data_IF_521799940765
#
_entry.id   IF_521799940765
#
_cell.length_a   1.000
_cell.length_b   1.000
_cell.length_c   1.000
_cell.angle_alpha   90.00
_cell.angle_beta   90.00
_cell.angle_gamma   90.00
#
_symmetry.space_group_name_H-M   'P 1'
#
loop_
_entity.id
_entity.type
_entity.pdbx_description
1 polymer ?
#
# COMPACT_ATOMS: atom_id res chain seq x y z
N UNK A 1 -16.29 -9.34 -25.01
CA UNK A 1 -16.16 -10.59 -24.58
C UNK A 1 -17.73 -11.31 -24.99
N UNK A 2 -17.73 -12.34 -25.72
CA UNK A 2 -19.24 -12.68 -25.91
C UNK A 2 -19.06 -13.83 -25.33
N UNK A 3 -19.85 -14.17 -24.43
CA UNK A 3 -20.54 -16.00 -23.59
C UNK A 3 -20.97 -16.30 -24.42
N UNK A 4 -20.20 -17.65 -24.87
CA UNK A 4 -20.70 -18.47 -25.64
C UNK A 4 -21.29 -19.50 -24.86
N UNK A 5 -22.50 -19.40 -24.70
CA UNK A 5 -23.44 -20.48 -24.12
C UNK A 5 -24.72 -21.42 -25.30
N UNK A 6 -24.19 -23.16 -25.32
CA UNK A 6 -25.07 -24.01 -25.64
C UNK A 6 -26.25 -23.41 -25.46
N UNK A 7 -27.26 -24.30 -26.60
CA UNK A 7 -28.75 -24.13 -26.51
C UNK A 7 -28.85 -25.17 -24.95
N UNK A 8 -28.24 -26.70 -25.05
CA UNK A 8 -28.40 -27.45 -23.71
C UNK A 8 -28.29 -26.34 -22.44
N UNK A 9 -27.37 -25.74 -22.26
CA UNK A 9 -26.69 -25.26 -21.20
C UNK A 9 -27.82 -24.40 -20.90
N UNK A 10 -27.76 -23.59 -21.65
CA UNK A 10 -29.18 -22.17 -21.31
C UNK A 10 -30.69 -23.02 -21.00
N UNK A 11 -30.75 -24.25 -21.48
CA UNK A 11 -32.05 -24.77 -20.98
C UNK A 11 -32.10 -25.39 -19.60
N UNK A 12 -31.00 -25.56 -19.28
CA UNK A 12 -30.33 -26.42 -17.85
C UNK A 12 -30.44 -25.10 -16.36
N UNK A 13 -29.55 -24.12 -17.00
CA UNK A 13 -29.25 -23.13 -16.50
C UNK A 13 -30.71 -22.12 -16.42
N UNK A 14 -31.86 -22.24 -17.17
CA UNK A 14 -33.04 -21.66 -17.10
C UNK A 14 -33.61 -22.28 -15.99
N UNK A 15 -33.68 -23.79 -15.82
CA UNK A 15 -34.50 -24.73 -15.12
C UNK A 15 -33.92 -24.41 -13.61
N UNK A 16 -32.26 -24.28 -13.38
CA UNK A 16 -31.98 -24.09 -11.87
C UNK A 16 -32.13 -23.19 -11.77
N UNK A 17 -32.09 -21.48 -12.37
CA UNK A 17 -32.58 -20.01 -12.12
C UNK A 17 -33.97 -20.52 -11.80
N UNK A 18 -34.68 -21.05 -12.16
CA UNK A 18 -36.47 -21.29 -12.06
C UNK A 18 -36.31 -21.35 -10.58
N UNK A 19 -35.52 -22.33 -10.07
CA UNK A 19 -35.72 -23.09 -8.54
C UNK A 19 -34.91 -22.17 -7.64
N UNK A 20 -33.82 -21.44 -8.02
CA UNK A 20 -33.49 -20.45 -7.29
C UNK A 20 -32.26 -19.48 -7.93
N UNK A 21 -33.31 -18.47 -7.88
CA UNK A 21 -32.75 -17.66 -8.66
C UNK A 21 -30.93 -16.95 -8.60
N UNK A 22 -30.63 -17.12 -7.03
CA UNK A 22 -29.15 -16.51 -7.07
C UNK A 22 -28.02 -17.41 -7.55
N UNK A 23 -28.32 -18.29 -7.79
CA UNK A 23 -27.56 -19.21 -9.18
C UNK A 23 -27.05 -18.94 -10.58
N UNK A 24 -27.95 -17.77 -10.85
CA UNK A 24 -27.36 -17.07 -12.13
C UNK A 24 -25.90 -16.27 -12.09
N UNK A 25 -25.90 -15.45 -10.69
CA UNK A 25 -24.81 -15.24 -9.94
C UNK A 25 -23.11 -15.99 -10.31
N UNK A 26 -23.68 -16.80 -9.36
CA UNK A 26 -22.27 -18.16 -9.51
C UNK A 26 -21.83 -18.75 -10.56
N UNK A 27 -22.91 -19.02 -11.39
CA UNK A 27 -22.93 -19.40 -13.02
C UNK A 27 -22.24 -17.93 -13.36
N UNK A 28 -22.51 -16.97 -13.58
CA UNK A 28 -21.99 -15.83 -13.94
C UNK A 28 -20.39 -15.72 -13.81
N UNK A 29 -19.92 -16.16 -12.47
CA UNK A 29 -18.89 -15.42 -11.78
C UNK A 29 -17.80 -16.73 -12.40
N UNK A 30 -18.29 -17.83 -12.11
CA UNK A 30 -17.70 -19.07 -12.67
C UNK A 30 -17.57 -18.68 -14.34
N UNK A 31 -18.11 -18.45 -15.15
CA UNK A 31 -17.29 -17.93 -16.52
C UNK A 31 -16.67 -16.92 -16.72
N UNK A 32 -16.86 -15.54 -15.75
CA UNK A 32 -15.92 -14.26 -15.77
C UNK A 32 -14.48 -15.35 -15.38
N UNK A 33 -14.31 -16.44 -14.21
CA UNK A 33 -13.36 -16.75 -14.55
C UNK A 33 -12.37 -17.35 -15.04
N UNK A 34 -13.51 -18.12 -16.20
CA UNK A 34 -12.61 -19.34 -16.66
C UNK A 34 -12.22 -18.39 -18.08
N UNK A 35 -13.08 -17.25 -18.59
CA UNK A 35 -12.55 -15.98 -19.67
C UNK A 35 -11.37 -15.46 -19.25
N UNK A 36 -10.87 -14.99 -17.68
CA UNK A 36 -9.98 -14.54 -17.00
C UNK A 36 -8.75 -15.31 -17.31
N UNK A 37 -8.70 -16.58 -16.90
CA UNK A 37 -7.94 -17.71 -16.90
C UNK A 37 -7.34 -18.15 -18.36
N UNK A 38 -8.52 -17.67 -19.07
CA UNK A 38 -7.30 -18.39 -20.18
C UNK A 38 -7.43 -17.34 -20.78
N UNK A 39 -7.57 -15.76 -20.51
CA UNK A 39 -6.89 -14.29 -21.25
C UNK A 39 -5.44 -14.44 -20.60
N UNK A 40 -5.26 -14.50 -19.37
CA UNK A 40 -4.09 -14.43 -18.26
C UNK A 40 -3.11 -15.55 -19.05
N UNK A 41 -3.66 -16.83 -19.06
CA UNK A 41 -2.49 -18.30 -19.85
C UNK A 41 -2.60 -17.61 -20.83
N UNK A 42 -3.04 -17.61 -21.98
CA UNK A 42 -2.35 -16.56 -23.29
C UNK A 42 -2.07 -15.51 -23.34
N UNK A 43 -1.99 -14.43 -22.52
CA UNK A 43 -0.84 -13.53 -22.46
C UNK A 43 0.54 -14.30 -21.81
N UNK A 44 0.90 -14.89 -21.07
CA UNK A 44 1.69 -15.44 -20.74
C UNK A 44 2.62 -16.28 -21.56
N UNK A 45 1.73 -16.96 -22.07
CA UNK A 45 2.28 -17.88 -23.45
C UNK A 45 2.57 -16.71 -24.63
N UNK A 46 2.23 -16.08 -24.83
CA UNK A 46 2.44 -14.72 -25.66
C UNK A 46 3.81 -14.47 -25.12
N UNK A 47 4.29 -13.98 -24.29
CA UNK A 47 5.39 -13.65 -23.32
C UNK A 47 6.85 -14.76 -23.25
N UNK A 48 6.28 -15.95 -23.21
CA UNK A 48 7.13 -17.23 -23.49
C UNK A 48 7.46 -17.10 -24.87
N UNK A 49 6.62 -16.78 -25.59
CA UNK A 49 7.29 -16.95 -27.38
C UNK A 49 7.93 -15.44 -27.79
N UNK A 50 7.98 -14.51 -27.61
CA UNK A 50 8.68 -13.14 -27.11
C UNK A 50 10.25 -14.04 -26.56
N UNK A 51 10.06 -13.93 -25.46
CA UNK A 51 11.35 -14.66 -24.90
C UNK A 51 12.22 -15.74 -25.67
N UNK A 52 11.57 -16.57 -26.25
CA UNK A 52 12.00 -17.41 -26.59
C UNK A 52 12.60 -17.42 -28.53
N UNK A 53 11.54 -15.84 -28.73
CA UNK A 53 11.88 -15.46 -29.87
C UNK A 53 11.65 -16.41 -31.21
N UNK A 54 10.73 -17.24 -30.72
CA UNK A 54 10.11 -18.25 -31.35
C UNK A 54 8.43 -18.85 -31.46
N UNK A 55 7.80 -19.14 -32.71
CA UNK A 55 6.29 -19.39 -31.96
C UNK A 55 5.98 -21.56 -32.11
N UNK A 56 5.06 -21.30 -31.40
CA UNK A 56 4.94 -22.60 -31.10
C UNK A 56 5.25 -24.03 -31.95
N UNK A 57 5.83 -24.72 -31.75
CA UNK A 57 6.52 -25.53 -32.71
C UNK A 57 7.69 -24.96 -33.91
N UNK A 58 7.78 -24.25 -34.15
CA UNK A 58 8.70 -23.58 -35.03
C UNK A 58 10.46 -24.63 -34.47
N UNK A 59 11.00 -25.19 -35.32
CA UNK A 59 12.19 -25.32 -35.19
C UNK A 59 13.70 -24.67 -35.41
N UNK A 60 14.47 -24.15 -34.48
CA UNK A 60 15.33 -23.07 -34.91
C UNK A 60 16.58 -24.23 -34.21
N UNK A 61 17.52 -23.96 -35.53
CA UNK A 61 18.77 -24.52 -35.19
C UNK A 61 19.70 -23.88 -34.15
N UNK A 62 20.75 -24.81 -33.55
CA UNK A 62 21.15 -24.47 -32.57
C UNK A 62 21.01 -24.10 -31.19
N UNK A 63 21.82 -24.06 -30.23
CA UNK A 63 21.27 -23.99 -28.66
C UNK A 63 20.48 -23.30 -27.83
N UNK A 64 19.17 -22.73 -28.62
CA UNK A 64 18.33 -22.66 -28.51
C UNK A 64 17.42 -23.39 -27.14
N UNK A 65 16.99 -22.53 -26.36
CA UNK A 65 15.81 -22.58 -25.13
C UNK A 65 14.48 -23.28 -25.68
N UNK A 66 13.96 -24.14 -24.63
CA UNK A 66 12.65 -24.59 -25.56
C UNK A 66 11.48 -24.36 -24.63
N UNK A 67 10.46 -24.68 -24.42
CA UNK A 67 9.18 -24.67 -23.98
C UNK A 67 9.02 -26.05 -22.90
N UNK A 68 8.97 -26.04 -21.59
CA UNK A 68 9.14 -26.64 -20.99
C UNK A 68 7.92 -27.03 -20.11
N UNK A 69 6.55 -27.15 -20.78
CA UNK A 69 5.44 -27.41 -20.43
C UNK A 69 4.70 -26.41 -19.48
N UNK A 70 3.54 -26.35 -18.46
CA UNK A 70 2.97 -25.75 -17.71
C UNK A 70 2.87 -25.71 -16.46
N UNK A 71 2.82 -24.91 -15.07
CA UNK A 71 2.26 -25.61 -13.73
C UNK A 71 1.10 -24.53 -13.60
N UNK A 72 0.04 -25.22 -12.73
CA UNK A 72 -0.80 -24.49 -12.29
C UNK A 72 -0.80 -23.72 -11.13
N UNK A 73 -1.52 -22.84 -11.35
CA UNK A 73 -0.83 -21.88 -9.74
C UNK A 73 -2.66 -21.26 -9.86
N UNK A 74 -3.31 -21.02 -8.28
CA UNK A 74 -4.00 -19.80 -7.93
C UNK A 74 -4.08 -18.83 -7.85
N UNK A 75 -4.38 -17.70 -8.33
CA UNK A 75 -4.39 -15.94 -8.45
C UNK A 75 -5.62 -15.34 -7.74
N UNK A 76 -5.68 -14.81 -7.02
CA UNK A 76 -6.61 -13.46 -6.85
C UNK A 76 -6.88 -12.44 -7.00
N UNK A 77 -7.94 -12.27 -8.17
CA UNK A 77 -8.57 -11.07 -8.39
C UNK A 77 -9.94 -10.23 -7.67
N UNK A 78 -9.38 -8.83 -7.55
CA UNK A 78 -10.56 -8.64 -6.86
C UNK A 78 -11.95 -8.15 -7.45
N UNK A 79 -12.77 -8.57 -7.24
CA UNK A 79 -14.39 -8.90 -7.95
C UNK A 79 -14.00 -10.00 -8.60
N UNK A 80 -13.50 -10.65 -8.67
CA UNK A 80 -13.43 -12.07 -9.13
C UNK A 80 -13.14 -13.02 -8.49
N UNK A 81 -12.58 -13.08 -7.68
CA UNK A 81 -11.96 -14.12 -6.95
C UNK A 81 -10.67 -15.12 -7.10
N UNK A 82 -10.65 -16.26 -7.03
CA UNK A 82 -9.50 -17.31 -7.03
C UNK A 82 -9.89 -17.62 -8.57
N UNK A 83 -8.81 -17.86 -9.08
CA UNK A 83 -9.12 -17.69 -10.89
C UNK A 83 -7.57 -19.28 -11.12
N UNK A 84 -7.83 -19.89 -11.45
CA UNK A 84 -6.56 -20.69 -11.96
C UNK A 84 -5.93 -20.34 -13.48
N UNK A 85 -4.69 -20.19 -13.02
CA UNK A 85 -4.00 -19.93 -14.04
C UNK A 85 -2.66 -21.13 -14.56
N UNK A 86 -2.62 -21.43 -16.16
CA UNK A 86 -1.70 -22.30 -16.26
C UNK A 86 -0.01 -21.16 -16.78
N UNK A 87 0.50 -21.11 -15.82
CA UNK A 87 2.11 -20.42 -16.01
C UNK A 87 2.97 -21.36 -16.56
N UNK A 88 3.49 -21.26 -18.38
CA UNK A 88 4.33 -21.47 -18.96
C UNK A 88 5.87 -21.36 -18.28
N UNK A 89 6.98 -22.94 -18.85
CA UNK A 89 7.98 -22.53 -18.27
C UNK A 89 8.55 -22.93 -19.60
N UNK A 90 9.80 -22.29 -19.37
CA UNK A 90 11.21 -22.85 -20.49
C UNK A 90 12.20 -24.08 -19.37
N UNK A 91 13.04 -24.56 -20.74
CA UNK A 91 13.99 -25.47 -20.39
C UNK A 91 14.92 -25.20 -19.44
N UNK A 92 15.56 -24.26 -19.66
CA UNK A 92 16.88 -23.56 -18.81
C UNK A 92 16.05 -23.06 -17.77
N UNK A 93 14.97 -22.74 -17.62
CA UNK A 93 14.11 -21.60 -16.22
C UNK A 93 14.46 -20.52 -15.94
N UNK A 94 15.22 -19.50 -17.69
CA UNK A 94 15.46 -18.07 -17.11
C UNK A 94 14.64 -17.45 -17.38
N UNK A 95 12.89 -17.70 -18.11
CA UNK A 95 11.89 -17.27 -18.04
C UNK A 95 11.02 -16.70 -17.20
N UNK A 96 10.61 -15.67 -16.96
CA UNK A 96 10.14 -15.32 -15.02
C UNK A 96 8.85 -14.43 -16.06
N UNK A 97 7.72 -14.77 -15.95
CA UNK A 97 6.33 -13.74 -16.51
C UNK A 97 6.15 -13.09 -15.49
N UNK A 98 5.46 -11.57 -15.98
CA UNK A 98 5.44 -9.99 -15.75
C UNK A 98 3.77 -10.09 -15.53
N UNK A 99 3.42 -10.54 -15.81
CA UNK A 99 1.75 -11.29 -15.91
C UNK A 99 1.01 -11.31 -14.67
N UNK A 100 2.18 -12.05 -14.03
CA UNK A 100 1.77 -12.60 -12.56
C UNK A 100 3.31 -13.45 -12.22
N UNK A 101 4.11 -12.54 -11.57
CA UNK A 101 4.99 -12.25 -10.74
C UNK A 101 5.13 -13.19 -9.68
N UNK A 102 6.45 -14.17 -9.51
CA UNK A 102 6.46 -15.36 -8.86
C UNK A 102 6.60 -14.74 -7.44
N UNK A 103 5.53 -15.79 -6.37
CA UNK A 103 5.37 -15.59 -5.58
C UNK A 103 4.27 -14.44 -4.83
N UNK A 104 3.58 -14.27 -5.66
CA UNK A 104 2.27 -13.47 -5.61
C UNK A 104 1.46 -14.02 -6.04
N UNK A 105 0.28 -13.96 -4.49
CA UNK A 105 -0.86 -14.75 -4.63
C UNK A 105 -2.24 -13.74 -4.97
N UNK A 106 -2.02 -12.74 -5.29
CA UNK A 106 -3.20 -11.73 -5.32
C UNK A 106 -2.49 -10.42 -5.94
N UNK A 107 -3.42 -9.58 -6.64
CA UNK A 107 -3.74 -8.80 -7.40
C UNK A 107 -3.06 -7.68 -6.08
N UNK A 108 -2.49 -6.16 -6.46
CA UNK A 108 -1.72 -5.05 -5.87
C UNK A 108 -3.05 -4.79 -4.86
N UNK A 109 -4.13 -4.35 -5.64
CA UNK A 109 -5.15 -3.56 -4.56
C UNK A 109 -6.45 -4.64 -3.83
N UNK A 110 -5.96 -5.65 -3.59
CA UNK A 110 -6.01 -6.38 -2.80
C UNK A 110 -5.08 -6.57 -1.39
N UNK A 111 -3.89 -5.97 -1.56
CA UNK A 111 -2.93 -5.35 -0.73
C UNK A 111 -3.72 -4.50 -0.09
N UNK A 112 -3.64 -3.57 -0.93
CA UNK A 112 -3.95 -1.90 -0.23
C UNK A 112 -5.09 -2.08 0.67
N UNK A 113 -6.23 -2.46 -0.06
CA UNK A 113 -7.40 -2.44 0.64
C UNK A 113 -7.26 -3.39 2.03
N UNK A 114 -6.41 -4.78 2.52
CA UNK A 114 -5.75 -5.00 3.78
C UNK A 114 -5.36 -3.95 3.88
N UNK A 115 -3.80 -2.78 3.61
CA UNK A 115 -3.68 -2.37 4.20
C UNK A 115 -4.33 -1.07 5.11
N UNK A 116 -5.29 -1.06 4.10
CA UNK A 116 -6.45 0.84 4.63
C UNK A 116 -7.29 -0.24 5.53
N UNK A 117 -7.77 -1.24 4.96
CA UNK A 117 -8.55 -1.97 6.59
C UNK A 117 -8.21 -1.96 7.97
N UNK A 118 -7.25 -2.57 8.20
CA UNK A 118 -5.89 -2.40 8.98
C UNK A 118 -5.96 -1.33 9.67
N UNK A 119 -5.42 -0.47 8.83
CA UNK A 119 -5.23 0.90 9.64
C UNK A 119 -7.03 1.80 10.00
N UNK A 120 -7.92 0.98 9.44
CA UNK A 120 -9.10 1.71 10.15
C UNK A 120 -9.43 0.82 11.57
N UNK A 121 -8.52 -0.05 12.19
CA UNK A 121 -8.20 -0.38 13.68
C UNK A 121 -9.01 -2.28 13.38
N UNK A 122 -9.12 -2.40 11.92
CA UNK A 122 -9.85 -3.49 12.04
C UNK A 122 -8.42 -4.99 12.36
N UNK A 123 -8.86 -5.61 12.64
CA UNK A 123 -7.65 -6.74 13.58
C UNK A 123 -7.27 -7.72 12.60
N UNK A 124 -6.17 -8.23 12.47
CA UNK A 124 -6.03 -8.84 11.54
C UNK A 124 -6.90 -10.70 11.27
N UNK A 125 -7.14 -10.85 12.52
CA UNK A 125 -8.22 -11.73 13.10
C UNK A 125 -9.37 -11.36 12.22
N UNK A 126 -9.82 -10.61 12.37
CA UNK A 126 -11.08 -9.77 12.43
C UNK A 126 -11.00 -9.92 10.53
N UNK A 127 -9.94 -9.26 9.90
CA UNK A 127 -9.57 -9.46 8.13
C UNK A 127 -9.59 -10.45 7.92
N UNK A 128 -9.19 -11.77 8.38
CA UNK A 128 -9.40 -13.38 7.66
C UNK A 128 -10.52 -13.39 7.66
N UNK A 129 -11.27 -14.04 9.04
CA UNK A 129 -12.60 -14.08 8.83
C UNK A 129 -13.65 -13.22 7.78
N UNK A 130 -13.48 -12.16 7.69
CA UNK A 130 -14.09 -11.34 6.87
C UNK A 130 -13.84 -11.27 5.12
N UNK A 131 -12.50 -12.16 5.20
CA UNK A 131 -11.80 -12.02 3.92
C UNK A 131 -12.55 -12.99 2.82
N UNK A 132 -12.81 -13.88 2.99
CA UNK A 132 -13.54 -14.61 2.20
C UNK A 132 -14.83 -13.92 1.40
N UNK A 133 -15.37 -12.93 2.23
CA UNK A 133 -17.26 -12.28 1.85
C UNK A 133 -16.53 -11.25 1.16
N UNK A 134 -15.33 -10.75 1.58
CA UNK A 134 -14.70 -9.34 0.87
C UNK A 134 -14.14 -9.17 -0.56
N UNK A 135 -13.23 -10.50 -0.39
CA UNK A 135 -12.22 -10.28 -1.69
C UNK A 135 -12.42 -11.21 -2.58
N UNK A 136 -13.34 -12.56 -1.56
CA UNK A 136 -13.24 -13.63 -2.76
C UNK A 136 -12.50 -14.82 -1.77
N UNK A 137 -11.32 -14.51 -1.68
CA UNK A 137 -10.84 -15.66 -0.79
C UNK A 137 -10.10 -15.40 0.84
N UNK A 138 -10.16 -16.91 1.21
CA UNK A 138 -9.72 -16.43 2.77
C UNK A 138 -7.96 -16.13 2.77
N UNK A 139 -8.18 -15.46 3.45
CA UNK A 139 -6.51 -14.61 3.88
C UNK A 139 -6.24 -15.11 5.43
N UNK A 140 -5.12 -15.50 5.40
CA UNK A 140 -4.46 -15.77 6.77
C UNK A 140 -4.43 -14.66 7.07
N UNK A 141 -4.13 -14.54 8.82
CA UNK A 141 -3.78 -13.82 9.61
C UNK A 141 -2.16 -13.05 9.31
N UNK A 142 -1.58 -13.67 8.86
CA UNK A 142 0.00 -14.21 8.64
C UNK A 142 0.17 -13.38 6.97
N UNK A 143 -0.85 -13.44 6.18
CA UNK A 143 -0.68 -12.63 5.15
C UNK A 143 -1.29 -11.24 5.26
N UNK A 144 -2.49 -10.69 5.75
CA UNK A 144 -3.07 -9.34 6.60
C UNK A 144 -1.74 -8.91 7.02
N UNK A 145 -0.65 -9.70 7.89
CA UNK A 145 0.22 -8.93 8.44
C UNK A 145 1.43 -8.70 7.38
N UNK A 146 1.71 -9.33 6.32
CA UNK A 146 2.25 -9.20 5.21
C UNK A 146 2.16 -8.07 4.61
N UNK A 147 0.79 -7.96 4.48
CA UNK A 147 0.31 -6.73 3.15
C UNK A 147 0.90 -5.34 4.31
N UNK A 148 0.45 -5.53 5.51
CA UNK A 148 0.73 -4.33 6.79
C UNK A 148 2.63 -3.68 6.81
N UNK A 149 3.50 -4.43 6.36
CA UNK A 149 4.69 -4.44 6.62
C UNK A 149 5.08 -3.95 5.52
N UNK A 150 4.63 -4.03 4.39
CA UNK A 150 5.26 -3.55 3.13
C UNK A 150 4.56 -1.62 3.00
N UNK A 151 3.38 -1.70 3.69
CA UNK A 151 2.74 0.22 4.28
C UNK A 151 4.04 0.48 5.41
N UNK A 152 4.45 -0.18 5.96
CA UNK A 152 5.40 0.01 7.32
C UNK A 152 6.75 0.06 6.44
N UNK A 153 7.12 -0.33 5.95
CA UNK A 153 8.21 0.34 4.67
C UNK A 153 8.31 1.32 3.82
N UNK A 154 7.21 1.54 3.59
CA UNK A 154 7.07 2.90 2.67
C UNK A 154 6.55 4.04 3.93
N UNK A 155 5.96 3.81 4.51
CA UNK A 155 6.08 5.02 5.89
C UNK A 155 7.53 5.13 6.21
N UNK A 156 8.21 4.27 6.63
CA UNK A 156 9.75 4.55 7.07
C UNK A 156 10.81 5.23 5.63
N UNK A 157 10.37 4.89 4.54
CA UNK A 157 11.08 5.36 3.37
C UNK A 157 10.70 6.96 3.08
N UNK A 158 9.28 7.02 3.76
CA UNK A 158 8.76 8.78 3.51
C UNK A 158 9.36 9.21 5.00
N UNK A 159 9.42 8.50 5.74
CA UNK A 159 10.27 9.32 7.12
C UNK A 159 11.64 9.89 7.11
N UNK A 160 12.27 9.04 6.80
CA UNK A 160 13.90 9.32 6.05
C UNK A 160 13.87 9.86 4.65
N UNK A 161 13.20 10.18 4.29
CA UNK A 161 13.38 10.91 3.02
C UNK A 161 14.38 11.99 3.15
N UNK A 162 15.23 12.46 1.89
CA UNK A 162 15.87 13.40 1.73
C UNK A 162 15.09 14.70 1.68
N UNK A 163 15.44 15.59 2.35
CA UNK A 163 14.88 17.40 2.55
C UNK A 163 15.69 18.02 1.89
N UNK A 164 17.19 17.78 1.45
CA UNK A 164 17.80 19.02 1.06
C UNK A 164 17.11 19.76 -0.15
N UNK A 165 16.29 19.02 -1.23
CA UNK A 165 16.20 20.11 -2.37
C UNK A 165 14.76 20.71 -1.78
N UNK A 166 14.22 20.89 -0.56
CA UNK A 166 13.14 21.46 0.08
C UNK A 166 13.39 22.72 0.46
N UNK A 167 13.42 23.68 0.30
CA UNK A 167 13.11 25.20 0.87
C UNK A 167 11.89 25.67 1.23
N UNK A 168 12.46 25.38 2.62
CA UNK A 168 11.21 25.85 3.54
C UNK A 168 11.29 27.04 4.32
N UNK A 169 10.34 28.04 3.87
CA UNK A 169 10.11 29.55 4.31
C UNK A 169 9.24 29.42 6.31
N UNK A 170 8.46 28.94 6.26
CA UNK A 170 7.82 28.48 7.81
C UNK A 170 7.55 27.07 7.91
N UNK A 171 7.49 27.02 9.80
CA UNK A 171 7.25 25.45 9.97
C UNK A 171 5.81 25.91 10.86
N UNK A 172 5.37 24.74 10.84
CA UNK A 172 3.99 25.01 12.08
C UNK A 172 4.14 24.05 12.53
N UNK A 173 4.12 23.76 13.69
CA UNK A 173 4.73 22.93 14.64
C UNK A 173 3.68 22.46 16.05
N UNK A 174 3.14 21.01 16.01
CA UNK A 174 2.27 21.38 16.93
C UNK A 174 2.46 19.49 17.38
N UNK A 175 1.72 19.30 18.66
CA UNK A 175 2.03 17.48 19.45
C UNK A 175 0.25 17.67 19.55
N UNK A 176 -0.20 16.23 19.14
CA UNK A 176 -1.55 16.37 19.25
C UNK A 176 -1.46 14.51 19.93
N UNK A 177 -2.57 14.71 20.76
CA UNK A 177 -2.31 13.18 21.73
C UNK A 177 -2.90 12.30 21.37
N UNK A 178 -2.85 11.22 21.27
CA UNK A 178 -3.87 9.66 20.74
C UNK A 178 -4.09 9.03 21.79
N UNK A 179 -5.17 8.23 22.23
CA UNK A 179 -5.32 7.57 22.77
C UNK A 179 -4.73 6.15 21.93
N UNK A 180 -3.67 5.12 22.47
CA UNK A 180 -3.21 4.23 21.26
C UNK A 180 -3.32 2.83 22.19
N UNK A 181 -3.59 1.63 21.90
CA UNK A 181 -3.25 0.46 22.37
C UNK A 181 -1.88 0.41 22.45
N UNK A 182 -1.05 0.63 23.44
CA UNK A 182 0.10 -0.15 23.67
C UNK A 182 0.14 -1.50 24.42
N UNK A 183 0.46 -2.60 23.73
CA UNK A 183 0.30 -3.84 24.31
C UNK A 183 -0.31 -4.07 24.94
N UNK A 184 -0.99 -3.91 25.98
CA UNK A 184 -2.43 -4.66 26.60
C UNK A 184 -3.40 -3.39 27.63
N UNK A 185 -2.17 -2.34 27.36
CA UNK A 185 -2.82 -0.83 27.98
C UNK A 185 -3.54 0.30 27.41
N UNK A 186 -4.34 1.35 27.06
CA UNK A 186 -4.47 2.04 26.94
C UNK A 186 -3.36 3.39 27.10
N UNK A 187 -2.65 3.99 26.37
CA UNK A 187 -2.31 5.05 26.68
C UNK A 187 -2.18 5.99 26.00
N UNK A 188 -2.37 7.32 26.43
CA UNK A 188 -1.66 8.81 25.80
C UNK A 188 -0.28 9.03 25.31
N UNK A 189 -0.53 8.61 23.72
CA UNK A 189 0.64 8.90 22.95
C UNK A 189 1.07 10.30 22.02
N UNK A 190 1.71 11.17 22.75
CA UNK A 190 1.80 12.18 21.91
C UNK A 190 2.54 11.89 20.38
N UNK A 191 1.76 13.03 19.40
CA UNK A 191 2.22 12.39 18.53
C UNK A 191 2.70 14.01 18.04
N UNK A 192 4.20 14.37 17.48
CA UNK A 192 5.07 15.75 17.08
C UNK A 192 5.09 15.42 15.56
N UNK A 193 4.36 16.84 15.00
CA UNK A 193 4.33 17.16 13.64
C UNK A 193 4.60 18.45 13.33
N UNK A 194 5.91 18.35 12.46
CA UNK A 194 6.31 19.34 11.98
C UNK A 194 5.64 19.71 10.38
N UNK A 195 4.94 20.91 10.38
CA UNK A 195 4.69 20.57 8.98
C UNK A 195 5.30 22.17 8.30
N UNK A 196 6.15 22.19 7.03
CA UNK A 196 6.85 22.70 6.14
C UNK A 196 6.31 23.85 5.17
N UNK A 197 6.16 25.25 5.40
CA UNK A 197 5.84 25.77 4.09
C UNK A 197 6.58 26.12 3.04
N UNK A 198 6.70 25.90 2.14
CA UNK A 198 7.66 26.50 0.89
C UNK A 198 7.44 27.68 0.14
N UNK A 199 8.13 28.08 -0.79
CA UNK A 199 8.23 29.73 -1.32
C UNK A 199 7.02 29.72 -1.86
N UNK A 200 6.55 28.71 -2.72
CA UNK A 200 5.27 29.00 -3.32
C UNK A 200 4.21 28.77 -2.74
N UNK A 201 3.53 28.69 -1.11
CA UNK A 201 3.43 28.39 -0.47
C UNK A 201 2.48 26.72 -0.33
N UNK A 202 3.15 25.93 -0.80
CA UNK A 202 2.34 24.91 -0.76
C UNK A 202 2.89 24.15 0.52
N UNK A 203 2.42 23.10 0.82
CA UNK A 203 2.45 23.03 2.66
C UNK A 203 3.37 21.16 2.51
N UNK A 204 4.31 21.34 3.02
CA UNK A 204 4.75 19.43 3.24
C UNK A 204 4.64 19.35 4.66
N UNK A 205 4.20 18.11 4.95
CA UNK A 205 4.24 17.38 6.20
C UNK A 205 6.00 17.04 6.29
N UNK A 206 6.81 17.54 6.92
CA UNK A 206 8.49 17.19 7.24
C UNK A 206 8.59 16.04 8.05
N UNK A 207 7.60 16.17 9.30
CA UNK A 207 7.98 14.94 10.22
C UNK A 207 6.27 14.78 11.22
N UNK A 208 6.39 13.29 11.01
CA UNK A 208 5.39 13.13 12.18
C UNK A 208 6.16 11.21 13.13
N UNK A 209 6.00 12.11 14.37
CA UNK A 209 6.84 10.94 15.14
C UNK A 209 5.84 10.62 16.45
N UNK A 210 6.00 9.19 16.77
CA UNK A 210 5.58 9.51 18.43
C UNK A 210 6.60 10.06 19.04
N UNK A 211 6.29 10.59 20.17
CA UNK A 211 7.00 10.87 21.55
C UNK A 211 6.43 10.20 22.79
N UNK A 212 7.50 9.90 24.05
CA UNK A 212 6.96 9.18 24.74
C UNK A 212 6.67 10.47 25.74
N UNK A 213 6.86 11.45 25.57
CA UNK A 213 6.34 13.72 25.96
C UNK A 213 6.90 14.40 25.47
N UNK A 214 5.45 15.32 25.18
CA UNK A 214 6.12 16.26 24.70
C UNK A 214 6.67 17.27 25.02
N UNK A 215 8.04 17.34 25.38
CA UNK A 215 9.61 17.64 25.87
C UNK A 215 10.36 18.37 25.26
N UNK A 216 10.76 19.33 25.75
CA UNK A 216 12.27 20.13 24.89
C UNK A 216 12.78 19.38 24.14
N UNK A 217 13.48 17.96 25.14
CA UNK A 217 14.80 16.80 24.42
C UNK A 217 13.86 16.44 23.19
N UNK A 218 12.57 15.77 22.88
CA UNK A 218 12.43 15.26 22.25
C UNK A 218 12.23 15.93 21.07
N UNK A 219 11.64 17.08 20.64
CA UNK A 219 11.58 18.30 20.08
C UNK A 219 13.24 18.67 19.53
N UNK A 220 14.14 18.72 19.96
CA UNK A 220 15.36 18.78 19.45
C UNK A 220 15.64 17.62 19.03
N UNK A 221 15.41 16.55 19.18
CA UNK A 221 15.76 15.57 18.07
C UNK A 221 14.72 15.71 17.17
N UNK A 222 13.86 15.92 17.23
CA UNK A 222 12.93 16.48 15.76
C UNK A 222 13.41 17.31 14.98
N UNK A 223 14.09 18.10 15.77
CA UNK A 223 14.65 19.41 14.48
C UNK A 223 15.85 18.90 14.25
N UNK A 224 16.93 18.13 14.74
CA UNK A 224 18.15 17.50 14.48
C UNK A 224 17.96 16.36 13.19
N UNK A 225 17.04 15.54 13.63
CA UNK A 225 16.55 14.42 12.33
C UNK A 225 16.07 15.29 11.17
N UNK A 226 15.26 16.61 11.51
CA UNK A 226 15.18 17.13 10.26
C UNK A 226 16.16 17.89 9.39
N UNK A 227 17.71 18.32 9.72
CA UNK A 227 18.74 18.67 9.55
C UNK A 227 19.72 17.43 9.18
N UNK A 228 19.58 16.08 9.78
CA UNK A 228 20.23 15.24 9.55
C UNK A 228 19.96 14.64 8.11
N UNK A 229 18.18 15.02 7.85
CA UNK A 229 17.84 14.39 6.28
C UNK A 229 18.35 15.74 5.59
N UNK A 230 18.94 16.86 5.90
CA UNK A 230 19.28 17.72 4.68
C UNK A 230 18.65 18.68 4.52
N UNK A 231 17.42 19.37 5.70
CA UNK A 231 16.62 20.40 5.89
C UNK A 231 17.96 21.19 5.79
N UNK A 232 18.10 22.57 5.08
CA UNK A 232 18.63 23.95 5.36
C UNK A 232 18.10 24.96 6.07
N UNK A 233 18.55 24.89 7.67
CA UNK A 233 17.32 25.41 8.60
C UNK A 233 17.38 27.31 8.48
N UNK A 234 18.49 27.52 7.31
CA UNK A 234 18.95 29.02 7.05
C UNK A 234 17.35 29.74 6.12
N UNK A 235 16.65 28.63 5.62
CA UNK A 235 15.83 29.27 4.59
C UNK A 235 14.75 29.31 5.86
N UNK A 236 14.22 28.75 7.01
CA UNK A 236 13.28 28.65 7.59
C UNK A 236 13.59 30.31 8.52
N UNK A 237 12.48 31.12 8.44
CA UNK A 237 12.08 32.54 8.70
C UNK A 237 11.23 32.72 10.05
N UNK A 238 10.00 31.35 9.97
CA UNK A 238 8.98 31.05 10.89
C UNK A 238 8.68 30.34 11.51
N UNK A 239 8.68 30.03 12.28
CA UNK A 239 8.27 29.09 13.54
C UNK A 239 6.98 29.11 14.05
N UNK A 240 5.48 28.67 13.36
CA UNK A 240 4.20 29.04 14.41
C UNK A 240 3.94 27.68 15.25
N UNK A 241 3.79 28.03 16.44
CA UNK A 241 3.49 26.63 17.80
C UNK A 241 2.77 27.28 18.98
N UNK A 242 2.19 26.27 19.64
CA UNK A 242 1.54 26.73 20.56
C UNK A 242 1.62 27.25 21.91
N UNK A 243 2.98 28.09 21.91
CA UNK A 243 3.52 28.87 23.10
C UNK A 243 4.07 27.84 24.11
N UNK A 244 4.35 26.40 23.80
CA UNK A 244 5.05 25.97 24.83
C UNK A 244 6.60 26.26 25.35
N UNK A 245 6.72 26.46 26.31
CA UNK A 245 8.05 27.62 26.43
C UNK A 245 9.34 26.54 26.60
N UNK A 246 9.25 25.21 26.15
CA UNK A 246 9.97 24.16 26.32
C UNK A 246 10.30 24.26 24.59
N UNK A 247 9.55 24.57 23.96
CA UNK A 247 9.47 24.30 22.43
C UNK A 247 9.96 25.48 22.07
N UNK A 248 9.49 26.86 22.20
CA UNK A 248 9.94 28.30 21.35
C UNK A 248 11.12 28.00 21.52
N UNK A 249 11.87 27.95 22.67
CA UNK A 249 13.50 27.74 23.36
C UNK A 249 14.26 27.02 22.62
N UNK A 250 13.95 25.63 22.34
CA UNK A 250 14.52 24.48 21.34
C UNK A 250 14.24 25.33 20.04
N UNK A 251 13.18 25.41 19.95
CA UNK A 251 13.15 26.24 18.28
C UNK A 251 14.40 27.20 18.03
N UNK A 252 14.21 28.23 18.88
CA UNK A 252 15.01 29.33 18.30
C UNK A 252 16.90 28.85 18.56
N UNK A 253 16.58 27.77 19.11
CA UNK A 253 18.70 27.28 19.42
C UNK A 253 18.69 26.36 18.09
N UNK A 254 17.78 25.76 17.65
CA UNK A 254 17.69 25.03 16.47
C UNK A 254 17.73 25.65 14.98
N UNK A 255 17.17 26.87 15.04
CA UNK A 255 16.66 28.25 14.34
C UNK A 255 17.05 29.11 14.55
N UNK A 256 18.05 30.02 14.75
CA UNK A 256 18.65 30.87 15.33
C UNK A 256 18.14 32.46 14.43
N UNK A 257 18.02 32.12 12.84
CA UNK A 257 17.33 33.28 12.24
C UNK A 257 15.99 33.22 12.38
N UNK A 258 15.43 32.34 12.89
CA UNK A 258 13.97 32.01 12.34
C UNK A 258 13.19 32.75 13.51
N UNK A 259 11.98 33.89 13.39
CA UNK A 259 11.07 34.28 14.32
C UNK A 259 10.02 33.12 14.91
N UNK A 260 9.46 33.13 16.03
CA UNK A 260 8.61 32.40 17.25
C UNK A 260 7.65 33.11 16.59
N UNK A 261 6.35 32.37 16.23
CA UNK A 261 5.11 32.99 16.43
C UNK A 261 4.12 32.04 17.08
N UNK A 262 3.16 32.30 18.17
CA UNK A 262 2.27 31.25 18.75
C UNK A 262 1.11 31.45 17.85
N UNK A 263 0.18 30.23 17.93
CA UNK A 263 -0.86 29.78 17.21
C UNK A 263 -1.95 30.58 17.94
N UNK A 264 -2.35 31.21 16.57
CA UNK A 264 -3.75 31.97 17.25
C UNK A 264 -4.90 31.31 17.67
N UNK A 265 -4.89 29.91 16.91
CA UNK A 265 -5.83 29.33 17.51
C UNK A 265 -5.91 28.23 18.73
N UNK A 266 -4.33 28.29 19.05
CA UNK A 266 -4.11 28.15 20.55
C UNK A 266 -4.34 29.08 21.49
N UNK A 267 -3.84 30.19 21.03
CA UNK A 267 -4.23 31.57 21.91
C UNK A 267 -5.51 32.02 22.31
N UNK A 268 -6.46 31.83 21.36
CA UNK A 268 -8.07 32.38 21.61
C UNK A 268 -8.90 30.78 22.05
N UNK A 269 -7.96 29.36 22.36
CA UNK A 269 -8.92 28.76 22.93
C UNK A 269 -8.52 28.39 24.21
N UNK A 270 -7.38 29.36 24.65
CA UNK A 270 -7.01 29.13 25.89
C UNK A 270 -7.59 30.88 27.19
N UNK A 271 -8.50 31.71 25.93
CA UNK A 271 -8.76 32.70 26.16
C UNK A 271 -10.53 32.36 26.40
#
# INVERSE_FOLDING_TARGET
MELKVSVSEALALIKEVESVPAKIFEYIGMNIQKEVSAFLTNLMDQELTHHLGRDKYERKEGNADYRNGRYTRTFCIKGIGDVEVRIPRDRNGDFRTQVIPRGKKYEDRITEDLAAMYLTGISTRTLSLLSKRLIGRSISPTEVSNATTELKQAIEKWRTRDLSHEKIKYMIIDGVTFRMRVSNSIEVVPILVVIGVREDNTRLVLLIQSGDKESATAWRESFRDLKERGLDGSYVRLGIMDGLSGLEKVFAEEFPHAKVQRCQVHVARNV
#
